data_IF_592369576563
#
_entry.id   IF_592369576563
#
_cell.length_a   1.000
_cell.length_b   1.000
_cell.length_c   1.000
_cell.angle_alpha   90.00
_cell.angle_beta   90.00
_cell.angle_gamma   90.00
#
_symmetry.space_group_name_H-M   'P 1'
#
loop_
_entity.id
_entity.type
_entity.pdbx_description
1 polymer ?
#
# COMPACT_ATOMS: atom_id res chain seq x y z
N UNK A 1 -31.21 -20.59 21.31
CA UNK A 1 -30.68 -19.75 21.31
C UNK A 1 -30.03 -20.13 19.53
N UNK A 2 -30.24 -19.27 18.60
CA UNK A 2 -30.14 -19.65 17.49
C UNK A 2 -28.84 -18.78 16.72
N UNK A 3 -28.06 -19.50 16.04
CA UNK A 3 -26.76 -18.59 15.22
C UNK A 3 -27.12 -18.18 13.51
N UNK A 4 -27.23 -16.94 13.47
CA UNK A 4 -27.66 -17.03 12.19
C UNK A 4 -26.66 -16.46 11.76
N UNK A 5 -25.96 -17.48 10.87
CA UNK A 5 -24.85 -16.95 9.87
C UNK A 5 -25.58 -16.33 8.49
N UNK A 6 -24.47 -14.84 8.45
CA UNK A 6 -25.38 -14.09 7.38
C UNK A 6 -23.95 -14.48 6.41
N UNK A 7 -24.09 -14.44 5.03
CA UNK A 7 -23.15 -14.71 3.73
C UNK A 7 -23.33 -13.24 3.13
N UNK A 8 -22.26 -12.38 2.81
CA UNK A 8 -22.40 -11.45 2.03
C UNK A 8 -21.79 -11.59 0.71
N UNK A 9 -22.27 -11.26 -0.43
CA UNK A 9 -21.95 -11.14 -1.39
C UNK A 9 -21.83 -9.76 -2.12
N UNK A 10 -20.54 -9.45 -2.64
CA UNK A 10 -20.32 -8.21 -3.21
C UNK A 10 -20.29 -8.31 -4.60
N UNK A 11 -21.23 -7.23 -5.47
CA UNK A 11 -21.15 -7.42 -6.78
C UNK A 11 -20.43 -5.91 -7.17
N UNK A 12 -19.86 -5.93 -7.99
CA UNK A 12 -18.77 -4.73 -8.49
C UNK A 12 -19.81 -4.51 -9.86
N UNK A 13 -20.56 -3.84 -9.51
CA UNK A 13 -21.11 -2.31 -10.96
C UNK A 13 -22.75 -2.66 -10.57
N UNK A 14 -23.00 -1.52 -9.99
CA UNK A 14 -24.69 -0.57 -10.06
C UNK A 14 -24.52 1.20 -9.90
N UNK A 15 -24.19 1.94 -10.00
CA UNK A 15 -24.84 3.28 -9.87
C UNK A 15 -26.28 3.18 -9.51
N UNK A 16 -26.30 3.45 -8.43
CA UNK A 16 -28.14 3.55 -7.76
C UNK A 16 -28.27 5.16 -7.86
N UNK A 17 -28.75 5.94 -9.08
CA UNK A 17 -29.20 7.19 -8.70
C UNK A 17 -30.53 7.58 -8.15
N UNK A 18 -30.98 8.12 -6.40
CA UNK A 18 -32.23 8.06 -6.05
C UNK A 18 -32.66 9.24 -6.05
N UNK A 19 -33.52 9.53 -7.28
CA UNK A 19 -34.90 10.07 -7.29
C UNK A 19 -35.98 10.15 -6.17
N UNK A 20 -35.64 11.19 -5.79
CA UNK A 20 -36.64 11.56 -4.22
C UNK A 20 -37.72 12.26 -4.43
N UNK A 21 -39.27 11.15 -4.38
CA UNK A 21 -40.19 12.24 -4.09
C UNK A 21 -41.05 12.41 -2.83
N UNK A 22 -41.66 13.65 -2.01
CA UNK A 22 -41.61 13.95 -0.77
C UNK A 22 -42.63 12.91 0.29
N UNK A 23 -42.37 13.20 1.44
CA UNK A 23 -43.58 13.61 2.09
C UNK A 23 -43.95 12.25 3.00
N UNK A 24 -43.87 12.05 4.15
CA UNK A 24 -44.55 11.63 5.77
C UNK A 24 -43.84 10.54 6.38
N UNK A 25 -44.14 10.81 7.26
CA UNK A 25 -43.15 9.49 8.43
C UNK A 25 -44.21 8.64 9.37
N UNK A 26 -43.23 7.13 9.43
CA UNK A 26 -43.40 6.53 10.44
C UNK A 26 -44.55 5.46 10.58
N UNK A 27 -44.42 4.48 10.85
CA UNK A 27 -44.12 3.21 12.05
C UNK A 27 -45.01 2.14 11.37
N UNK A 28 -44.47 0.86 11.83
CA UNK A 28 -44.63 -0.28 11.69
C UNK A 28 -44.33 -1.29 11.18
N UNK A 29 -43.63 -2.49 11.42
CA UNK A 29 -43.28 -3.85 10.87
C UNK A 29 -44.11 -4.37 10.05
N UNK A 30 -44.09 -5.00 9.08
CA UNK A 30 -44.07 -6.69 8.66
C UNK A 30 -43.74 -7.01 6.99
N UNK A 31 -43.09 -7.36 6.37
CA UNK A 31 -43.39 -8.56 5.15
C UNK A 31 -42.96 -7.95 3.74
N UNK A 32 -41.95 -7.49 3.08
CA UNK A 32 -42.37 -7.85 1.48
C UNK A 32 -41.32 -8.98 1.23
N UNK A 33 -42.66 -9.73 0.49
CA UNK A 33 -42.10 -11.17 -0.24
C UNK A 33 -40.89 -11.45 -1.65
N UNK A 34 -39.92 -11.79 -1.49
CA UNK A 34 -39.98 -12.83 -2.91
C UNK A 34 -40.62 -12.13 -4.44
N UNK A 35 -39.97 -11.26 -5.21
CA UNK A 35 -39.96 -11.34 -6.51
C UNK A 35 -38.66 -11.23 -7.45
N UNK A 36 -37.74 -12.54 -7.68
CA UNK A 36 -37.27 -12.39 -8.63
C UNK A 36 -36.84 -14.21 -8.48
N UNK A 37 -37.58 -15.36 -8.64
CA UNK A 37 -37.35 -16.71 -9.21
C UNK A 37 -37.72 -17.17 -9.96
N UNK A 38 -38.22 -16.14 -11.53
CA UNK A 38 -38.60 -16.95 -12.29
C UNK A 38 -38.16 -15.71 -13.51
N UNK A 39 -36.86 -16.50 -13.80
CA UNK A 39 -35.97 -15.80 -15.22
C UNK A 39 -35.12 -16.50 -15.90
N UNK A 40 -34.31 -17.03 -14.47
CA UNK A 40 -32.85 -17.74 -14.65
C UNK A 40 -33.12 -19.35 -15.06
N UNK A 41 -34.23 -19.58 -14.59
CA UNK A 41 -34.64 -21.55 -15.03
C UNK A 41 -35.02 -21.69 -16.23
N UNK A 42 -34.86 -20.82 -17.16
CA UNK A 42 -35.18 -20.99 -19.03
C UNK A 42 -34.04 -20.62 -19.46
N UNK A 43 -32.84 -20.51 -19.26
CA UNK A 43 -31.55 -20.01 -20.15
C UNK A 43 -30.66 -21.34 -19.81
N UNK A 44 -31.10 -22.40 -19.12
CA UNK A 44 -29.91 -23.50 -18.67
C UNK A 44 -30.49 -24.70 -18.96
N UNK A 45 -31.84 -24.67 -19.37
CA UNK A 45 -32.17 -26.16 -20.38
C UNK A 45 -32.14 -26.39 -21.99
N UNK A 46 -31.27 -25.38 -22.49
CA UNK A 46 -31.49 -25.20 -23.81
C UNK A 46 -29.98 -25.82 -25.07
N UNK A 47 -29.07 -26.42 -24.01
CA UNK A 47 -27.73 -26.59 -23.97
C UNK A 47 -27.61 -27.80 -23.55
N UNK A 48 -27.58 -29.32 -24.10
CA UNK A 48 -27.26 -30.03 -23.99
C UNK A 48 -28.42 -31.47 -24.79
N UNK A 49 -28.22 -31.43 -25.80
CA UNK A 49 -28.76 -32.32 -26.37
C UNK A 49 -28.28 -32.91 -28.15
N UNK A 50 -27.16 -33.62 -28.07
CA UNK A 50 -26.59 -34.35 -29.05
C UNK A 50 -25.06 -35.07 -28.54
N UNK A 51 -25.64 -36.29 -28.20
CA UNK A 51 -24.55 -37.32 -27.88
C UNK A 51 -25.00 -38.78 -27.78
N UNK A 52 -24.41 -39.48 -28.40
CA UNK A 52 -26.04 -41.14 -29.31
C UNK A 52 -24.94 -41.92 -27.72
N UNK A 53 -26.00 -42.94 -27.58
CA UNK A 53 -25.60 -43.93 -26.89
C UNK A 53 -24.57 -45.17 -27.72
N UNK A 54 -23.72 -46.04 -26.54
CA UNK A 54 -23.04 -47.38 -26.90
C UNK A 54 -23.39 -47.82 -25.55
N UNK A 55 -24.12 -48.78 -25.06
CA UNK A 55 -24.37 -49.42 -23.95
C UNK A 55 -23.85 -50.66 -24.39
N UNK A 56 -22.53 -50.86 -22.93
CA UNK A 56 -22.66 -52.47 -22.58
C UNK A 56 -22.57 -52.83 -21.40
N UNK A 57 -23.31 -53.73 -20.69
CA UNK A 57 -23.83 -54.06 -19.37
C UNK A 57 -22.86 -55.36 -18.66
N UNK A 58 -22.64 -54.58 -17.39
CA UNK A 58 -22.83 -56.24 -16.45
C UNK A 58 -22.32 -55.88 -14.82
N UNK A 59 -23.13 -56.68 -13.98
CA UNK A 59 -22.90 -57.36 -13.24
C UNK A 59 -22.88 -57.12 -11.64
N UNK A 60 -23.84 -56.69 -11.10
CA UNK A 60 -23.46 -56.58 -9.42
C UNK A 60 -23.34 -58.27 -8.86
N UNK A 61 -23.31 -58.54 -7.86
CA UNK A 61 -23.14 -57.90 -6.48
C UNK A 61 -22.09 -57.83 -5.03
N UNK A 62 -22.29 -57.05 -4.70
CA UNK A 62 -21.32 -57.70 -3.24
C UNK A 62 -21.32 -56.51 -2.07
N UNK A 63 -23.14 -57.31 -1.05
CA UNK A 63 -23.06 -56.97 0.47
C UNK A 63 -21.66 -57.17 1.34
N UNK A 64 -21.24 -56.51 1.76
CA UNK A 64 -20.34 -56.52 3.43
C UNK A 64 -21.05 -55.50 4.13
N UNK A 65 -21.16 -56.52 5.35
CA UNK A 65 -21.73 -56.09 7.09
C UNK A 65 -20.51 -54.98 7.45
N UNK A 66 -21.57 -54.26 8.54
CA UNK A 66 -20.90 -53.76 9.84
C UNK A 66 -20.76 -54.77 10.57
N UNK A 67 -19.52 -54.95 11.33
CA UNK A 67 -19.57 -55.02 12.39
C UNK A 67 -18.19 -54.77 12.82
N UNK A 68 -17.46 -54.37 14.15
CA UNK A 68 -16.34 -54.67 14.83
C UNK A 68 -15.54 -53.45 14.63
N UNK A 69 -15.61 -52.41 15.29
CA UNK A 69 -14.65 -51.11 16.17
C UNK A 69 -13.49 -52.56 16.89
N UNK A 70 -12.52 -52.28 17.43
CA UNK A 70 -11.75 -51.96 17.86
C UNK A 70 -10.95 -51.11 18.65
N UNK A 71 -11.12 -50.61 20.07
CA UNK A 71 -10.14 -49.58 20.54
C UNK A 71 -8.55 -49.67 20.49
N UNK A 72 -8.04 -48.72 20.08
CA UNK A 72 -6.63 -48.91 19.93
C UNK A 72 -6.34 -47.57 20.23
N UNK A 73 -5.64 -47.11 21.18
CA UNK A 73 -5.12 -45.99 21.50
C UNK A 73 -3.50 -46.02 22.20
N UNK A 74 -2.36 -45.05 22.49
CA UNK A 74 -1.94 -44.61 21.39
C UNK A 74 -0.96 -44.71 20.63
N UNK A 75 -0.02 -44.25 19.72
CA UNK A 75 1.32 -43.83 19.04
C UNK A 75 1.76 -43.43 17.50
N UNK A 76 2.14 -41.77 17.79
CA UNK A 76 3.29 -41.62 17.14
C UNK A 76 3.19 -41.43 15.89
N UNK A 77 3.17 -40.02 15.16
CA UNK A 77 2.94 -39.25 14.04
C UNK A 77 3.15 -38.30 13.72
N UNK A 78 3.12 -37.27 14.80
CA UNK A 78 3.11 -35.76 14.31
C UNK A 78 4.54 -35.42 14.40
N UNK A 79 5.16 -34.79 13.14
CA UNK A 79 6.24 -34.50 12.65
C UNK A 79 5.92 -32.81 13.06
N UNK A 80 5.79 -32.48 13.81
CA UNK A 80 6.17 -30.86 14.48
C UNK A 80 7.60 -30.38 13.73
N UNK A 81 7.84 -29.39 12.49
CA UNK A 81 8.94 -28.79 12.32
C UNK A 81 8.49 -27.50 12.74
N UNK A 82 9.74 -27.38 14.06
CA UNK A 82 9.60 -26.30 15.10
C UNK A 82 10.46 -25.21 13.98
N UNK A 83 10.22 -24.49 13.15
CA UNK A 83 11.13 -23.38 12.81
C UNK A 83 10.78 -22.40 13.75
N UNK A 84 11.44 -22.19 14.73
CA UNK A 84 11.41 -20.80 15.80
C UNK A 84 12.82 -21.26 16.57
N UNK A 85 13.84 -21.46 16.17
CA UNK A 85 14.94 -20.60 16.72
C UNK A 85 15.97 -19.71 15.79
N UNK A 86 16.43 -18.79 16.78
CA UNK A 86 17.75 -17.74 15.90
C UNK A 86 16.60 -16.47 15.60
N UNK A 87 16.14 -15.65 16.40
CA UNK A 87 15.57 -14.42 16.66
C UNK A 87 15.75 -13.58 17.25
N UNK A 88 17.06 -13.89 17.91
CA UNK A 88 17.62 -12.46 19.72
C UNK A 88 18.28 -11.76 19.44
N UNK A 89 18.25 -10.54 19.06
CA UNK A 89 18.78 -9.38 19.71
C UNK A 89 18.77 -7.96 19.43
N UNK A 90 18.58 -6.94 20.30
CA UNK A 90 18.18 -5.73 19.96
C UNK A 90 19.22 -4.70 19.13
N UNK A 91 18.80 -3.39 18.90
CA UNK A 91 18.72 -2.18 19.36
C UNK A 91 17.82 -1.44 18.47
N UNK A 92 17.37 0.22 19.56
CA UNK A 92 15.83 0.69 19.39
C UNK A 92 15.80 1.86 18.50
N UNK A 93 15.28 2.65 18.80
CA UNK A 93 14.79 2.97 16.94
C UNK A 93 15.29 4.73 17.04
N UNK A 94 15.92 4.84 15.87
CA UNK A 94 15.93 6.29 14.81
C UNK A 94 15.71 6.39 13.45
N UNK A 95 14.83 7.35 12.69
CA UNK A 95 14.89 7.33 11.73
C UNK A 95 15.30 6.47 10.35
N UNK A 96 14.85 5.19 10.00
CA UNK A 96 15.64 4.48 9.19
C UNK A 96 16.74 5.30 8.15
N UNK A 97 18.00 4.87 9.15
CA UNK A 97 19.11 3.76 8.62
C UNK A 97 18.60 2.43 8.06
N UNK A 98 18.36 2.03 6.71
CA UNK A 98 18.56 0.74 6.51
C UNK A 98 19.13 -0.30 7.12
N UNK A 99 19.28 -0.20 8.43
CA UNK A 99 19.66 -1.54 9.14
C UNK A 99 18.33 -2.81 9.54
N UNK A 100 17.58 -3.25 8.17
CA UNK A 100 16.94 -4.41 8.47
C UNK A 100 18.06 -5.86 8.72
N UNK A 101 18.08 -5.64 9.97
CA UNK A 101 19.68 -6.27 10.92
C UNK A 101 18.96 -7.82 10.91
N UNK A 102 17.46 -8.32 10.73
CA UNK A 102 17.60 -9.76 10.91
C UNK A 102 16.60 -10.87 10.41
N UNK A 103 16.46 -10.85 8.57
CA UNK A 103 15.77 -11.34 7.66
C UNK A 103 16.29 -11.96 6.84
N UNK A 104 17.54 -11.63 6.65
CA UNK A 104 18.83 -12.81 5.71
C UNK A 104 19.84 -13.40 6.60
N UNK A 105 19.88 -13.84 7.08
CA UNK A 105 20.57 -15.11 7.52
C UNK A 105 20.49 -16.02 6.92
N UNK A 106 21.25 -15.69 6.01
CA UNK A 106 22.30 -16.78 5.04
C UNK A 106 22.81 -16.17 3.74
N UNK A 107 23.94 -15.54 3.82
CA UNK A 107 25.12 -14.99 2.93
C UNK A 107 26.64 -14.94 3.85
N UNK A 108 26.62 -16.02 4.41
CA UNK A 108 28.46 -16.00 5.13
C UNK A 108 29.04 -15.91 3.95
N UNK A 109 30.17 -14.41 4.13
CA UNK A 109 31.06 -14.26 3.48
C UNK A 109 32.05 -14.29 4.95
N UNK A 110 32.42 -15.64 5.27
CA UNK A 110 33.11 -16.03 6.30
C UNK A 110 34.52 -15.78 5.20
N UNK A 111 35.40 -14.31 5.29
CA UNK A 111 36.66 -13.75 5.34
C UNK A 111 36.27 -12.51 4.96
N UNK A 112 37.13 -11.37 5.70
CA UNK A 112 37.88 -10.71 5.26
C UNK A 112 38.29 -9.26 6.60
N UNK A 113 38.64 -9.55 7.46
CA UNK A 113 40.18 -8.46 8.03
C UNK A 113 40.49 -7.59 7.49
N UNK A 114 40.12 -6.72 7.23
CA UNK A 114 40.39 -5.36 6.97
C UNK A 114 41.06 -5.48 5.11
N UNK A 115 39.65 -4.66 4.49
CA UNK A 115 40.32 -3.93 3.25
C UNK A 115 38.95 -2.92 3.27
N UNK A 116 39.24 -1.90 2.54
CA UNK A 116 38.60 -0.60 2.55
C UNK A 116 37.65 -0.73 1.67
N UNK A 117 37.01 -1.85 1.16
CA UNK A 117 36.20 -2.13 -0.21
C UNK A 117 34.42 -2.78 0.15
N UNK A 118 34.27 -1.97 1.71
CA UNK A 118 32.14 -2.36 2.08
C UNK A 118 31.67 -1.32 1.68
N UNK A 119 32.10 -0.42 0.50
CA UNK A 119 30.86 0.30 0.09
C UNK A 119 30.02 -0.22 -1.75
N UNK A 120 30.29 -2.06 -1.41
CA UNK A 120 29.92 -2.53 -2.20
C UNK A 120 28.29 -2.58 -2.66
N UNK A 121 27.39 -2.89 -1.52
CA UNK A 121 26.36 -2.87 -1.75
C UNK A 121 25.45 -1.76 -0.84
N UNK A 122 24.17 -1.12 -1.59
CA UNK A 122 22.95 -0.70 -0.69
C UNK A 122 21.83 -1.89 -0.41
N UNK A 123 20.82 -1.50 0.27
CA UNK A 123 19.65 -2.00 0.30
C UNK A 123 18.54 -1.13 0.32
N UNK A 124 17.88 -1.08 -0.27
CA UNK A 124 16.00 -0.76 -0.51
C UNK A 124 14.89 -1.37 -0.66
N UNK A 125 14.17 -1.00 0.57
CA UNK A 125 12.64 -1.42 0.16
C UNK A 125 12.80 -2.96 0.58
N UNK A 126 14.23 -3.67 0.98
CA UNK A 126 14.42 -5.20 0.79
C UNK A 126 14.99 -5.65 0.04
N UNK A 127 15.16 -5.18 -1.19
CA UNK A 127 16.22 -5.12 -2.12
C UNK A 127 17.50 -5.02 -2.05
N UNK A 128 18.41 -5.66 -2.66
CA UNK A 128 20.04 -5.39 -2.87
C UNK A 128 20.35 -4.72 -3.90
N UNK A 129 21.15 -3.26 -4.12
CA UNK A 129 21.64 -2.78 -5.03
C UNK A 129 22.82 -2.62 -4.52
N UNK A 130 23.63 -2.26 -6.19
CA UNK A 130 25.29 -2.59 -6.50
C UNK A 130 25.85 -1.37 -7.25
N UNK A 131 27.00 -0.52 -6.50
CA UNK A 131 27.42 0.55 -7.32
C UNK A 131 27.19 0.44 -8.61
N UNK A 132 26.69 0.97 -9.97
CA UNK A 132 26.68 1.20 -11.10
C UNK A 132 27.59 2.30 -11.36
N UNK A 133 28.46 1.74 -12.68
CA UNK A 133 28.95 3.13 -13.37
C UNK A 133 27.82 3.83 -14.32
N UNK A 134 28.00 5.03 -14.87
CA UNK A 134 27.00 5.11 -16.18
C UNK A 134 26.66 6.49 -16.46
N UNK A 135 25.64 7.02 -16.63
CA UNK A 135 25.69 8.56 -17.40
C UNK A 135 25.14 9.51 -15.22
N UNK A 136 25.76 10.25 -14.89
CA UNK A 136 25.22 11.05 -13.93
C UNK A 136 23.84 11.79 -13.82
N UNK A 137 22.71 11.37 -13.38
CA UNK A 137 21.45 12.29 -13.65
C UNK A 137 22.14 13.53 -12.51
N UNK A 138 21.34 14.55 -12.99
CA UNK A 138 21.43 16.17 -11.78
C UNK A 138 20.49 15.31 -10.82
N UNK A 139 20.57 16.02 -9.71
CA UNK A 139 19.44 16.70 -8.64
C UNK A 139 18.32 16.73 -9.17
N UNK A 140 18.01 17.13 -10.43
CA UNK A 140 16.55 17.88 -11.09
C UNK A 140 15.97 16.82 -11.50
N UNK A 141 16.71 15.64 -12.11
CA UNK A 141 16.03 14.80 -12.65
C UNK A 141 15.56 13.45 -11.63
N UNK A 142 16.34 13.58 -10.37
CA UNK A 142 15.95 12.76 -9.34
C UNK A 142 14.66 13.39 -7.92
N UNK A 143 14.11 11.95 -8.27
CA UNK A 143 13.28 12.44 -6.94
C UNK A 143 13.76 11.45 -5.46
N UNK A 144 13.70 12.31 -4.35
CA UNK A 144 13.90 11.85 -2.98
C UNK A 144 12.82 11.51 -2.72
N UNK A 145 13.32 10.11 -1.74
CA UNK A 145 12.41 9.14 -1.58
C UNK A 145 11.87 9.00 -0.38
N UNK A 146 12.24 10.56 0.99
CA UNK A 146 11.80 10.12 1.57
C UNK A 146 12.80 9.28 2.76
N UNK A 147 13.63 8.67 2.14
CA UNK A 147 14.41 7.48 3.01
C UNK A 147 15.99 7.73 2.97
N UNK A 148 16.14 7.16 3.93
CA UNK A 148 18.42 7.52 4.30
C UNK A 148 18.83 5.83 4.56
N UNK A 149 19.73 5.55 3.49
CA UNK A 149 20.85 4.47 3.62
C UNK A 149 21.90 5.00 4.43
N UNK A 150 22.56 4.42 5.49
CA UNK A 150 23.52 4.81 6.62
C UNK A 150 23.54 6.52 6.69
N UNK A 151 22.49 6.76 6.45
CA UNK A 151 22.25 8.49 6.70
C UNK A 151 22.59 8.57 5.56
N UNK A 152 23.25 8.29 4.08
CA UNK A 152 22.52 9.13 2.89
C UNK A 152 21.79 8.72 2.50
N UNK A 153 21.35 10.40 1.58
CA UNK A 153 19.76 10.17 1.59
C UNK A 153 19.43 9.16 -0.12
N UNK A 154 18.26 8.52 0.05
CA UNK A 154 18.19 8.14 -1.36
C UNK A 154 16.91 8.60 -2.39
N UNK A 155 17.50 8.85 -3.58
CA UNK A 155 16.82 8.99 -4.56
C UNK A 155 16.07 8.35 -5.68
N UNK A 156 15.41 8.33 -6.01
CA UNK A 156 15.43 7.42 -7.53
C UNK A 156 14.94 8.05 -9.10
N UNK A 157 15.29 8.17 -10.54
CA UNK A 157 15.35 8.29 -11.18
C UNK A 157 13.83 9.06 -11.97
N UNK A 158 13.26 9.92 -12.32
CA UNK A 158 12.13 9.91 -12.59
C UNK A 158 11.92 9.92 -14.01
N UNK A 159 13.25 9.55 -14.53
CA UNK A 159 12.56 8.44 -15.91
C UNK A 159 12.75 7.02 -15.89
N UNK A 160 12.71 6.66 -14.98
CA UNK A 160 13.10 5.20 -14.87
C UNK A 160 11.59 4.49 -13.82
N UNK A 161 10.51 3.72 -14.73
CA UNK A 161 9.64 3.62 -14.37
C UNK A 161 9.39 2.35 -14.12
N UNK A 162 10.24 1.72 -13.59
CA UNK A 162 10.93 0.67 -13.18
C UNK A 162 9.55 -0.85 -13.68
N UNK A 163 10.23 -1.91 -13.59
CA UNK A 163 9.65 -3.08 -14.29
C UNK A 163 8.15 -3.15 -13.30
N UNK A 164 8.26 -3.09 -12.04
CA UNK A 164 7.23 -3.38 -10.86
C UNK A 164 6.96 -2.32 -9.88
N UNK A 165 6.87 -1.28 -10.21
CA UNK A 165 7.29 -0.06 -9.57
C UNK A 165 8.10 -0.03 -8.49
N UNK A 166 9.30 -0.83 -8.58
CA UNK A 166 10.40 -0.67 -7.96
C UNK A 166 11.22 -0.13 -8.73
N UNK A 167 11.86 1.09 -8.08
CA UNK A 167 12.98 1.62 -8.72
C UNK A 167 14.39 0.29 -9.07
N UNK A 168 14.95 0.59 -10.78
CA UNK A 168 15.90 -0.81 -11.07
C UNK A 168 16.82 0.19 -10.52
N UNK A 169 16.78 1.39 -10.49
CA UNK A 169 18.43 2.29 -9.76
C UNK A 169 17.56 3.65 -8.91
N UNK A 170 18.72 3.38 -7.98
CA UNK A 170 18.76 4.37 -6.76
C UNK A 170 19.91 4.94 -6.84
N UNK A 171 20.13 6.24 -6.26
CA UNK A 171 21.19 7.19 -6.06
C UNK A 171 21.13 7.89 -4.32
N UNK A 172 22.41 7.19 -3.94
CA UNK A 172 23.11 8.02 -2.43
C UNK A 172 23.70 9.22 -2.47
N UNK A 173 23.46 10.05 -1.73
CA UNK A 173 23.73 11.12 -1.92
C UNK A 173 24.66 11.51 -0.67
N UNK A 174 25.92 11.77 -1.21
CA UNK A 174 27.14 11.88 0.11
C UNK A 174 27.84 13.31 -0.66
N UNK A 175 27.50 13.73 0.18
CA UNK A 175 28.40 15.35 0.08
C UNK A 175 28.00 15.81 -0.91
N UNK A 176 26.96 15.97 -1.63
CA UNK A 176 26.59 16.59 -2.63
C UNK A 176 26.75 15.31 -3.59
N UNK A 177 27.53 14.42 -3.62
CA UNK A 177 28.17 13.99 -4.72
C UNK A 177 26.55 12.47 -5.04
N UNK A 178 25.96 12.46 -6.14
CA UNK A 178 25.32 10.97 -6.20
C UNK A 178 26.05 10.15 -6.72
N UNK A 179 25.95 8.56 -5.84
CA UNK A 179 26.44 7.29 -6.22
C UNK A 179 25.09 6.86 -6.43
N UNK A 180 25.27 5.94 -8.07
CA UNK A 180 24.63 5.53 -8.98
C UNK A 180 24.36 3.54 -8.62
N UNK A 181 23.37 3.40 -7.78
CA UNK A 181 23.32 2.07 -7.78
C UNK A 181 22.04 0.96 -8.29
N UNK A 182 22.28 -0.10 -8.80
CA UNK A 182 21.70 -0.86 -9.79
C UNK A 182 21.09 -2.22 -9.15
N UNK A 183 19.90 -2.58 -9.20
CA UNK A 183 19.34 -3.76 -8.35
C UNK A 183 20.23 -4.90 -8.44
N UNK A 184 20.65 -5.24 -7.92
CA UNK A 184 21.51 -6.61 -7.57
C UNK A 184 20.60 -7.77 -7.22
N UNK A 185 21.08 -9.19 -8.04
CA UNK A 185 20.53 -10.09 -7.88
C UNK A 185 19.14 -10.37 -7.64
N UNK A 186 18.03 -9.33 -8.33
CA UNK A 186 16.67 -8.82 -8.16
C UNK A 186 16.16 -10.50 -8.07
N UNK A 187 15.39 -10.82 -6.85
CA UNK A 187 14.95 -12.40 -6.51
C UNK A 187 13.73 -12.44 -7.76
N UNK A 188 13.81 -14.24 -8.36
CA UNK A 188 12.92 -14.66 -8.98
C UNK A 188 11.23 -14.05 -8.61
N UNK A 189 11.32 -14.35 -6.96
CA UNK A 189 9.34 -13.37 -6.66
C UNK A 189 10.27 -12.56 -5.33
N UNK A 190 8.99 -11.19 -5.68
CA UNK A 190 9.33 -10.75 -4.61
C UNK A 190 8.68 -10.07 -4.07
N UNK A 191 8.16 -9.31 -2.89
CA UNK A 191 7.07 -8.90 -2.46
C UNK A 191 7.68 -7.39 -2.36
N UNK A 192 6.76 -6.04 -2.71
CA UNK A 192 7.34 -4.97 -2.61
C UNK A 192 6.47 -3.98 -2.03
N UNK A 193 6.64 -2.77 -1.69
CA UNK A 193 5.86 -1.73 -1.37
C UNK A 193 6.61 -0.41 -2.63
N UNK A 194 5.53 0.56 -2.77
CA UNK A 194 6.22 1.33 -3.95
C UNK A 194 7.14 2.18 -3.57
N UNK A 195 7.01 2.80 -1.94
CA UNK A 195 7.72 3.48 -0.82
C UNK A 195 7.69 3.14 0.36
N UNK A 196 8.47 3.45 1.25
CA UNK A 196 8.75 2.42 2.71
C UNK A 196 7.93 3.39 3.13
N UNK A 197 7.89 4.85 3.37
CA UNK A 197 6.57 5.98 4.39
C UNK A 197 5.57 6.05 4.29
N UNK A 198 4.21 5.75 4.90
CA UNK A 198 3.00 6.11 4.95
C UNK A 198 2.47 7.01 5.53
N UNK A 199 1.69 8.13 5.71
CA UNK A 199 0.91 8.61 6.66
C UNK A 199 -0.44 8.15 6.94
N UNK A 200 -0.83 8.44 8.14
CA UNK A 200 -1.56 7.86 8.74
C UNK A 200 -3.04 8.07 7.90
N UNK A 201 -4.34 7.08 7.25
CA UNK A 201 -5.18 7.26 6.95
C UNK A 201 -4.83 7.09 4.68
N UNK A 202 -3.73 7.22 5.01
CA UNK A 202 -3.24 6.89 3.29
C UNK A 202 -3.40 5.32 3.09
N UNK A 203 -3.60 5.01 2.21
CA UNK A 203 -3.45 4.13 1.44
C UNK A 203 -2.87 3.06 1.58
N UNK A 204 -1.96 2.10 1.71
CA UNK A 204 -0.64 1.31 1.35
C UNK A 204 -0.91 0.79 -0.11
N UNK A 205 -0.10 0.48 -0.50
CA UNK A 205 -0.12 -0.22 -2.02
C UNK A 205 0.95 -1.19 -1.60
N UNK A 206 0.71 -2.47 -1.88
CA UNK A 206 1.83 -3.52 -1.68
C UNK A 206 1.72 -4.30 -2.79
N UNK A 207 2.46 -5.41 -3.04
CA UNK A 207 2.48 -6.29 -4.51
C UNK A 207 3.40 -7.32 -4.35
N UNK A 208 3.13 -8.81 -5.62
CA UNK A 208 4.05 -9.72 -5.39
C UNK A 208 4.44 -9.61 -6.85
N UNK A 209 5.97 -9.78 -7.43
CA UNK A 209 6.04 -9.87 -8.75
C UNK A 209 6.91 -11.09 -8.73
N UNK A 210 6.33 -11.55 -10.18
CA UNK A 210 6.98 -13.12 -10.58
C UNK A 210 8.01 -12.90 -11.45
N UNK A 211 9.09 -12.79 -11.41
CA UNK A 211 10.11 -12.45 -12.70
C UNK A 211 10.74 -13.84 -12.59
N UNK A 212 10.31 -14.84 -12.27
CA UNK A 212 10.47 -16.12 -12.30
C UNK A 212 10.17 -16.59 -13.66
N UNK A 213 11.30 -17.75 -14.08
CA UNK A 213 11.10 -18.44 -15.93
C UNK A 213 9.73 -19.18 -15.85
N UNK A 214 8.91 -19.18 -14.80
CA UNK A 214 7.79 -19.84 -15.28
C UNK A 214 6.77 -19.31 -13.91
N UNK A 215 5.58 -19.53 -14.04
CA UNK A 215 3.98 -19.33 -13.45
C UNK A 215 4.31 -19.77 -11.96
N UNK A 216 3.41 -18.98 -11.03
CA UNK A 216 3.24 -19.54 -9.63
C UNK A 216 1.57 -19.32 -9.48
N UNK A 217 1.52 -20.26 -8.26
CA UNK A 217 -0.16 -20.32 -8.36
C UNK A 217 0.01 -19.64 -6.65
N UNK A 218 -0.81 -18.68 -6.78
CA UNK A 218 -1.56 -18.10 -5.02
C UNK A 218 -2.74 -19.24 -4.54
N UNK A 219 -2.43 -19.22 -3.67
CA UNK A 219 -4.22 -20.24 -3.00
C UNK A 219 -4.97 -19.57 -2.62
N UNK A 220 -4.78 -17.89 -2.43
CA UNK A 220 -6.00 -17.05 -2.38
C UNK A 220 -6.10 -15.85 -3.21
N UNK A 221 -7.05 -15.32 -3.69
CA UNK A 221 -7.07 -13.92 -4.16
C UNK A 221 -6.53 -12.79 -3.42
N UNK A 222 -6.33 -13.29 -1.93
CA UNK A 222 -5.76 -12.19 -1.12
C UNK A 222 -4.69 -12.47 0.03
N UNK A 223 -3.47 -13.42 -0.42
CA UNK A 223 -2.89 -14.24 0.71
C UNK A 223 -1.60 -14.04 0.85
N UNK A 224 -2.32 -12.14 2.03
CA UNK A 224 -1.28 -11.79 2.87
C UNK A 224 -2.13 -11.12 4.50
N UNK A 225 -1.11 -11.10 4.87
CA UNK A 225 -1.14 -10.39 6.12
C UNK A 225 -0.49 -9.12 6.76
N UNK A 226 -0.74 -8.30 7.47
CA UNK A 226 -0.32 -7.34 8.05
C UNK A 226 0.17 -7.40 9.05
N UNK A 227 1.41 -7.35 9.78
CA UNK A 227 2.29 -8.26 10.39
C UNK A 227 3.18 -6.07 11.63
N UNK A 228 2.61 -5.77 12.78
CA UNK A 228 3.21 -4.66 13.21
C UNK A 228 4.91 -5.01 14.05
N UNK A 229 5.54 -4.08 14.14
CA UNK A 229 6.61 -4.66 15.18
C UNK A 229 6.05 -4.21 16.36
N UNK A 230 6.07 -5.35 17.55
CA UNK A 230 6.22 -5.04 18.85
C UNK A 230 7.40 -5.29 19.77
N UNK A 231 8.32 -4.64 19.59
CA UNK A 231 9.99 -5.04 20.78
C UNK A 231 10.65 -5.61 19.24
N UNK A 232 10.67 -7.03 20.42
CA UNK A 232 11.34 -7.90 19.00
C UNK A 232 10.82 -8.96 17.94
N UNK A 233 9.62 -8.81 18.16
CA UNK A 233 8.59 -9.60 17.52
C UNK A 233 7.82 -9.33 16.84
N UNK A 234 7.51 -9.52 15.53
CA UNK A 234 6.36 -9.45 14.51
C UNK A 234 4.61 -9.69 15.27
N UNK A 235 3.79 -9.26 15.11
CA UNK A 235 2.10 -9.84 15.38
C UNK A 235 1.43 -9.11 14.21
N UNK A 236 0.79 -10.13 14.08
CA UNK A 236 -0.22 -10.16 13.14
C UNK A 236 -1.52 -9.27 13.29
N UNK A 237 -1.83 -8.07 13.01
CA UNK A 237 -2.71 -7.14 12.94
C UNK A 237 -3.98 -6.81 12.45
N UNK A 238 -3.93 -7.20 11.16
CA UNK A 238 -4.71 -7.45 9.84
C UNK A 238 -5.02 -8.57 9.32
N UNK A 239 -5.89 -9.85 8.96
CA UNK A 239 -6.02 -10.22 7.88
C UNK A 239 -6.96 -10.24 6.59
N UNK A 240 -7.06 -10.41 5.55
CA UNK A 240 -8.63 -9.88 4.65
C UNK A 240 -9.14 -11.39 4.77
N UNK A 241 -10.10 -11.12 4.68
CA UNK A 241 -10.94 -12.18 4.75
C UNK A 241 -10.90 -12.36 2.77
N UNK A 242 -10.36 -13.88 2.28
CA UNK A 242 -10.39 -14.05 0.93
C UNK A 242 -11.25 -14.83 0.64
N UNK A 243 -11.31 -15.18 -1.07
CA UNK A 243 -11.80 -15.76 -1.56
C UNK A 243 -10.55 -17.17 -1.94
N UNK A 244 -11.22 -18.38 -1.21
CA UNK A 244 -10.53 -19.36 -1.58
C UNK A 244 -10.54 -20.39 -3.16
N UNK A 245 -9.55 -19.31 -4.35
CA UNK A 245 -9.66 -19.20 -5.21
C UNK A 245 -7.81 -19.89 -5.82
N UNK A 246 -7.30 -20.79 -6.37
CA UNK A 246 -6.01 -20.59 -6.93
C UNK A 246 -6.43 -19.64 -8.02
N UNK A 247 -5.07 -18.50 -7.43
CA UNK A 247 -4.77 -17.43 -8.97
C UNK A 247 -3.41 -17.86 -9.49
N UNK A 248 -3.42 -18.36 -10.82
CA UNK A 248 -2.06 -18.06 -11.11
C UNK A 248 -1.54 -16.62 -11.22
N UNK A 249 -0.28 -16.67 -11.30
CA UNK A 249 0.49 -15.50 -11.45
C UNK A 249 1.96 -15.89 -12.43
N UNK A 250 1.59 -15.46 -14.09
CA UNK A 250 2.56 -15.61 -15.14
C UNK A 250 3.70 -15.04 -14.89
N UNK A 251 5.18 -15.49 -15.43
CA UNK A 251 6.40 -14.79 -15.52
C UNK A 251 6.13 -13.81 -15.75
N UNK A 252 6.75 -12.31 -15.50
CA UNK A 252 6.68 -11.01 -15.78
C UNK A 252 5.68 -10.31 -15.35
N UNK A 253 4.78 -10.79 -14.31
CA UNK A 253 3.53 -10.54 -14.12
C UNK A 253 3.45 -10.03 -12.36
N UNK A 254 2.97 -8.99 -12.50
CA UNK A 254 2.74 -8.43 -10.67
C UNK A 254 1.07 -8.66 -10.11
N UNK A 255 1.38 -8.50 -8.61
CA UNK A 255 -0.45 -8.56 -8.45
C UNK A 255 -0.05 -7.37 -7.24
N UNK A 256 -0.86 -6.11 -7.21
CA UNK A 256 -1.43 -5.34 -5.90
C UNK A 256 -2.12 -5.43 -5.45
N UNK A 257 -1.96 -5.15 -4.05
CA UNK A 257 -3.47 -5.00 -3.34
C UNK A 257 -3.28 -3.99 -2.58
N UNK A 258 -4.29 -3.53 -1.70
CA UNK A 258 -4.35 -2.18 -0.85
C UNK A 258 -4.61 -2.70 0.01
N UNK A 259 -4.32 -2.10 1.45
CA UNK A 259 -5.07 -1.54 2.55
C UNK A 259 -4.67 -0.35 3.13
N UNK A 260 -6.71 0.00 3.47
CA UNK A 260 -6.70 0.92 4.37
C UNK A 260 -6.36 1.23 5.69
N UNK A 261 -4.91 1.04 6.37
CA UNK A 261 -4.75 0.90 7.90
C UNK A 261 -5.50 0.39 8.97
N UNK A 262 -6.68 -0.42 7.96
CA UNK A 262 -7.60 -0.81 9.16
C UNK A 262 -7.11 -2.00 9.95
N UNK A 263 -7.17 -2.21 11.21
CA UNK A 263 -6.49 -3.31 11.93
C UNK A 263 -7.98 -4.31 12.06
N UNK A 264 -8.11 -5.64 12.65
CA UNK A 264 -8.43 -6.58 12.35
C UNK A 264 -10.21 -6.49 13.59
N UNK A 265 -9.45 -5.37 14.84
CA UNK A 265 -10.37 -5.00 15.85
C UNK A 265 -11.09 -3.61 14.99
N UNK A 266 -11.16 -3.33 13.66
CA UNK A 266 -11.74 -1.97 13.35
C UNK A 266 -10.99 -0.79 13.65
N UNK A 267 -10.22 -0.98 14.55
CA UNK A 267 -9.42 0.49 14.68
C UNK A 267 -7.89 1.08 13.72
N UNK A 268 -7.82 1.93 13.49
CA UNK A 268 -6.59 2.38 12.84
C UNK A 268 -5.33 1.75 13.17
N UNK A 269 -4.59 1.55 12.16
CA UNK A 269 -3.39 1.20 12.74
C UNK A 269 -2.34 2.70 13.24
N UNK A 270 -1.92 2.35 14.52
CA UNK A 270 -0.99 3.51 14.89
C UNK A 270 0.32 3.16 14.06
N UNK A 271 0.93 4.44 14.25
CA UNK A 271 2.60 4.72 14.03
C UNK A 271 3.37 3.93 14.30
N UNK A 272 4.49 3.44 13.25
CA UNK A 272 5.21 2.60 13.61
C UNK A 272 5.80 1.53 12.43
N UNK A 273 6.27 0.65 13.07
CA UNK A 273 7.11 -0.04 11.63
C UNK A 273 6.28 -1.46 11.13
N UNK A 274 5.65 -1.71 10.10
CA UNK A 274 5.08 -2.53 9.73
C UNK A 274 5.63 -3.55 8.48
N UNK A 275 5.12 -5.16 8.38
CA UNK A 275 5.80 -5.40 7.06
C UNK A 275 4.29 -6.26 6.20
N UNK A 276 3.97 -6.52 5.14
CA UNK A 276 3.38 -7.35 4.83
C UNK A 276 3.88 -8.70 4.77
N UNK A 277 3.13 -9.51 4.96
CA UNK A 277 3.74 -11.19 4.84
C UNK A 277 2.46 -12.05 3.59
N UNK A 278 3.17 -11.77 1.97
CA UNK A 278 2.53 -12.60 1.40
C UNK A 278 2.77 -13.78 1.30
N UNK A 279 2.22 -14.86 0.55
CA UNK A 279 1.54 -16.22 0.56
C UNK A 279 2.86 -17.17 1.68
N UNK A 280 2.78 -16.36 2.52
CA UNK A 280 3.55 -17.05 4.61
C UNK A 280 5.20 -16.91 3.90
N UNK A 281 5.25 -16.59 2.92
CA UNK A 281 6.74 -16.47 2.86
C UNK A 281 7.71 -14.91 2.14
N UNK A 282 7.08 -14.51 1.73
CA UNK A 282 7.33 -13.01 0.45
C UNK A 282 7.02 -12.08 1.96
N UNK A 283 7.85 -10.96 2.48
CA UNK A 283 8.09 -9.79 2.86
C UNK A 283 8.84 -8.56 2.27
N UNK A 284 7.66 -7.28 2.63
CA UNK A 284 8.42 -6.35 2.37
C UNK A 284 8.06 -4.91 4.03
N UNK A 285 8.63 -4.33 3.90
CA UNK A 285 8.24 -3.78 5.75
C UNK A 285 7.85 -2.09 4.44
N UNK A 286 7.46 -1.01 5.37
CA UNK A 286 6.60 -0.51 5.28
C UNK A 286 6.44 0.60 7.33
N UNK A 287 6.45 1.91 6.85
CA UNK A 287 6.33 2.72 8.51
C UNK A 287 4.63 3.37 8.33
N UNK A 288 4.50 3.50 9.24
CA UNK A 288 3.34 4.45 9.46
C UNK A 288 3.81 5.66 10.06
N UNK A 289 4.23 6.90 9.33
CA UNK A 289 4.59 7.80 10.48
C UNK A 289 4.15 9.16 10.10
N UNK A 290 4.19 9.90 11.20
CA UNK A 290 3.11 11.12 11.41
C UNK A 290 3.86 12.37 10.50
N UNK A 291 5.08 12.49 10.12
CA UNK A 291 5.68 13.24 9.52
C UNK A 291 6.24 12.72 7.55
N UNK A 292 5.54 11.58 7.13
CA UNK A 292 5.74 11.74 5.53
C UNK A 292 4.19 12.16 4.99
N UNK A 293 4.72 13.35 3.94
CA UNK A 293 3.67 13.68 3.05
C UNK A 293 3.05 12.60 2.57
N UNK A 294 1.41 13.07 2.29
CA UNK A 294 0.46 12.26 1.42
C UNK A 294 0.42 12.32 0.26
N UNK A 295 0.45 11.40 -1.04
CA UNK A 295 -0.33 12.19 -2.32
C UNK A 295 -0.82 10.85 -2.28
N UNK A 296 -2.50 11.15 -3.20
CA UNK A 296 -3.51 10.46 -3.00
C UNK A 296 -4.38 10.46 -4.76
N UNK A 297 -4.86 9.34 -5.02
CA UNK A 297 -6.11 9.45 -6.10
C UNK A 297 -7.60 9.34 -5.42
N UNK A 298 -8.15 10.25 -5.80
CA UNK A 298 -9.60 9.78 -5.23
C UNK A 298 -10.16 10.06 -6.54
N UNK A 299 -11.44 9.02 -6.52
CA UNK A 299 -12.25 8.91 -7.57
C UNK A 299 -13.72 9.98 -7.24
N UNK A 300 -13.64 11.09 -6.14
CA UNK A 300 -14.74 11.47 -5.82
C UNK A 300 -14.37 13.00 -6.16
N UNK A 301 -15.85 13.36 -7.24
CA UNK A 301 -16.16 14.74 -7.30
C UNK A 301 -16.00 15.48 -5.93
N UNK A 302 -15.32 16.35 -5.48
CA UNK A 302 -15.31 17.41 -4.39
C UNK A 302 -15.85 18.86 -4.99
N UNK A 303 -16.85 19.49 -4.04
CA UNK A 303 -16.92 20.70 -3.81
C UNK A 303 -16.24 21.50 -2.28
N UNK A 304 -16.50 22.68 -2.34
CA UNK A 304 -14.95 23.23 -1.91
C UNK A 304 -16.19 22.45 -0.82
N UNK A 305 -17.43 22.72 -0.02
CA UNK A 305 -17.89 22.44 1.53
C UNK A 305 -17.12 20.61 1.28
N UNK A 306 -17.00 19.86 0.60
CA UNK A 306 -16.10 18.33 0.73
C UNK A 306 -14.90 18.71 1.06
N UNK A 307 -14.21 19.57 0.22
CA UNK A 307 -12.83 19.66 0.27
C UNK A 307 -12.65 20.58 1.83
N UNK A 308 -13.70 21.41 2.24
CA UNK A 308 -13.42 21.74 3.60
C UNK A 308 -13.68 20.87 4.71
N UNK A 309 -14.60 20.21 5.25
CA UNK A 309 -14.40 18.96 5.46
C UNK A 309 -13.57 17.68 5.26
N UNK A 310 -13.02 17.49 4.16
CA UNK A 310 -11.84 16.43 3.75
C UNK A 310 -10.78 17.27 5.56
N UNK A 311 -10.23 18.25 4.73
CA UNK A 311 -9.10 18.96 4.97
C UNK A 311 -9.07 19.59 6.09
N UNK A 312 -10.05 20.24 6.44
CA UNK A 312 -10.08 20.91 7.93
C UNK A 312 -10.40 19.73 8.96
N UNK A 313 -11.00 19.23 8.81
CA UNK A 313 -11.65 17.87 9.79
C UNK A 313 -10.52 18.00 10.82
N UNK A 314 -10.92 18.21 12.17
CA UNK A 314 -9.62 18.24 13.73
C UNK A 314 -9.06 16.89 13.45
N UNK A 315 -9.23 15.72 13.19
CA UNK A 315 -8.19 14.92 13.59
C UNK A 315 -6.77 15.05 11.79
N UNK A 316 -7.51 15.58 10.78
CA UNK A 316 -6.08 15.48 9.57
C UNK A 316 -5.61 16.35 10.13
N UNK A 317 -6.05 17.49 10.39
CA UNK A 317 -5.60 18.78 10.59
C UNK A 317 -4.44 19.05 12.17
N UNK A 318 -4.68 18.28 12.77
CA UNK A 318 -4.31 17.92 14.19
C UNK A 318 -3.02 17.12 13.75
N UNK A 319 -3.26 15.93 13.11
CA UNK A 319 -1.84 14.88 12.24
C UNK A 319 -1.28 15.88 11.72
N UNK A 320 -1.76 16.42 10.96
CA UNK A 320 -0.45 17.13 9.88
C UNK A 320 0.54 18.48 10.99
N UNK A 321 -0.27 19.11 11.96
CA UNK A 321 0.50 19.95 12.62
C UNK A 321 1.26 18.88 13.42
N UNK A 322 1.04 18.10 14.15
CA UNK A 322 1.93 16.76 14.69
C UNK A 322 3.10 16.58 13.53
N UNK A 323 2.73 16.58 13.20
CA UNK A 323 3.91 15.79 11.82
C UNK A 323 4.98 17.00 11.45
N UNK A 324 4.40 18.27 11.62
CA UNK A 324 5.56 19.12 10.93
C UNK A 324 5.38 20.51 12.18
N UNK A 325 5.96 20.61 13.27
CA UNK A 325 5.46 21.48 14.15
C UNK A 325 6.07 22.49 13.62
N UNK A 326 5.33 23.94 14.28
CA UNK A 326 4.73 25.17 13.77
C UNK A 326 6.77 25.52 14.28
N UNK A 327 7.69 25.29 13.52
CA UNK A 327 8.53 26.02 13.13
C UNK A 327 9.07 26.73 11.26
N UNK A 328 9.10 27.46 11.38
CA UNK A 328 10.08 28.08 9.85
C UNK A 328 10.55 27.25 9.56
N UNK A 329 10.02 26.57 8.27
CA UNK A 329 10.75 25.47 7.43
C UNK A 329 12.48 25.93 7.05
N UNK A 330 13.12 24.82 6.61
CA UNK A 330 14.55 25.33 5.89
C UNK A 330 13.89 25.11 4.37
N UNK A 331 14.94 25.89 3.73
CA UNK A 331 14.24 25.62 2.25
C UNK A 331 14.77 24.18 2.11
N UNK A 332 15.70 23.27 2.26
CA UNK A 332 16.46 22.11 1.43
C UNK A 332 14.68 21.15 2.55
N UNK A 333 14.52 21.69 3.65
CA UNK A 333 13.18 20.39 4.18
C UNK A 333 11.96 20.69 2.72
N UNK A 334 11.52 22.27 2.79
CA UNK A 334 10.80 22.14 1.46
C UNK A 334 10.83 21.58 0.56
N UNK A 335 11.71 21.71 -0.52
CA UNK A 335 12.61 20.79 -1.25
C UNK A 335 12.23 19.26 -1.19
N UNK A 336 13.20 18.65 0.03
CA UNK A 336 12.49 17.24 0.11
C UNK A 336 11.25 16.29 0.27
N UNK A 337 10.40 17.57 0.91
CA UNK A 337 8.73 17.07 1.16
C UNK A 337 8.48 17.14 -0.09
N UNK A 338 8.67 18.22 -0.89
CA UNK A 338 7.84 18.44 -2.52
C UNK A 338 8.87 17.18 -3.20
N UNK A 339 9.75 17.28 -3.04
CA UNK A 339 10.68 16.12 -4.26
C UNK A 339 9.73 14.14 -3.45
N UNK A 340 9.99 14.05 -2.48
CA UNK A 340 8.91 12.94 -1.68
C UNK A 340 7.25 13.05 -2.66
N UNK A 341 6.92 13.76 -2.41
CA UNK A 341 5.81 14.12 -2.88
C UNK A 341 5.41 13.91 -3.96
N UNK A 342 6.30 14.43 -5.39
CA UNK A 342 6.58 13.73 -6.26
C UNK A 342 6.98 12.60 -7.17
N UNK A 343 7.80 11.83 -5.94
CA UNK A 343 8.17 10.10 -5.67
C UNK A 343 6.71 9.74 -5.37
N UNK A 344 6.13 9.82 -4.58
CA UNK A 344 4.55 9.39 -4.07
C UNK A 344 4.02 9.45 -5.44
N UNK A 345 3.36 10.37 -5.74
CA UNK A 345 2.72 10.27 -7.24
C UNK A 345 3.22 9.73 -8.41
N UNK A 346 4.83 9.66 -8.91
CA UNK A 346 5.13 8.62 -9.45
C UNK A 346 5.10 7.26 -9.79
N UNK A 347 5.17 7.24 -8.19
CA UNK A 347 4.68 5.62 -7.64
C UNK A 347 3.37 5.17 -7.71
N UNK A 348 2.30 5.97 -7.65
CA UNK A 348 0.80 6.08 -7.59
C UNK A 348 0.35 6.05 -9.62
N UNK A 349 1.47 6.14 -10.32
CA UNK A 349 0.92 6.36 -11.50
C UNK A 349 0.22 7.78 -11.43
N UNK A 350 0.56 8.55 -10.78
CA UNK A 350 0.06 10.03 -11.27
C UNK A 350 1.25 10.93 -12.03
N UNK A 351 1.03 12.04 -12.59
CA UNK A 351 2.01 12.47 -13.36
C UNK A 351 2.41 13.64 -12.56
N UNK A 352 3.63 13.65 -12.07
CA UNK A 352 4.51 14.24 -10.54
C UNK A 352 4.59 15.77 -11.26
N UNK A 353 4.65 15.40 -12.93
CA UNK A 353 5.25 17.36 -13.35
C UNK A 353 3.66 17.81 -13.02
N UNK A 354 2.66 17.70 -12.65
CA UNK A 354 1.08 18.04 -13.33
C UNK A 354 1.13 18.47 -11.43
N UNK A 355 1.71 17.42 -10.69
CA UNK A 355 1.83 17.94 -8.96
C UNK A 355 2.69 18.97 -8.90
N UNK A 356 3.65 19.09 -9.31
CA UNK A 356 5.18 20.32 -9.15
C UNK A 356 4.30 21.41 -9.82
N UNK A 357 3.66 21.52 -10.86
CA UNK A 357 3.04 22.41 -11.35
C UNK A 357 1.95 22.93 -10.42
N UNK A 358 1.13 22.32 -10.09
CA UNK A 358 0.19 22.43 -9.00
C UNK A 358 0.48 23.20 -7.38
N UNK A 359 1.80 22.62 -7.17
CA UNK A 359 2.52 22.83 -5.87
C UNK A 359 3.05 24.44 -6.02
N UNK A 360 3.61 24.63 -7.21
CA UNK A 360 4.01 25.55 -7.46
C UNK A 360 2.87 27.17 -7.86
N UNK A 361 2.08 26.60 -8.92
CA UNK A 361 0.74 27.53 -8.27
C UNK A 361 0.30 28.11 -7.55
N UNK A 362 0.24 27.44 -6.30
CA UNK A 362 -0.05 27.85 -5.05
C UNK A 362 0.66 29.53 -4.53
N UNK A 363 1.86 29.35 -5.44
CA UNK A 363 3.26 30.53 -4.69
C UNK A 363 3.57 30.54 -3.35
N UNK A 364 3.10 29.52 -2.73
CA UNK A 364 3.00 29.42 -1.07
C UNK A 364 4.74 28.50 -0.91
N UNK A 365 5.10 27.71 -1.99
CA UNK A 365 6.42 27.28 -1.96
C UNK A 365 7.42 28.37 -1.62
N UNK A 366 7.88 29.24 -1.53
CA UNK A 366 8.52 30.41 -1.07
C UNK A 366 8.39 31.03 0.13
N UNK A 367 7.06 30.58 1.00
CA UNK A 367 6.82 31.28 1.84
C UNK A 367 7.61 30.20 3.06
N UNK A 368 8.86 30.63 3.50
CA UNK A 368 9.26 29.69 4.83
C UNK A 368 8.59 29.18 6.07
N UNK A 369 6.97 29.68 6.31
CA UNK A 369 6.14 29.24 6.89
C UNK A 369 5.24 28.20 6.51
N UNK A 370 5.19 27.90 5.37
CA UNK A 370 4.49 26.93 4.69
C UNK A 370 4.85 25.99 4.27
N UNK A 371 4.24 24.48 4.28
CA UNK A 371 5.12 23.14 4.00
C UNK A 371 3.88 22.51 3.18
N UNK A 372 4.19 21.65 1.90
CA UNK A 372 2.91 21.06 1.25
C UNK A 372 3.06 19.53 2.05
N UNK A 373 1.51 19.19 2.51
CA UNK A 373 2.11 17.81 3.07
C UNK A 373 1.18 16.85 2.89
N UNK A 374 -0.15 17.48 1.98
CA UNK A 374 -1.32 16.13 1.30
C UNK A 374 -1.23 16.94 0.14
N UNK A 375 -1.36 16.10 -0.62
CA UNK A 375 -2.25 16.35 -2.31
C UNK A 375 -3.07 14.79 -2.76
N UNK A 376 -4.06 15.90 -2.94
CA UNK A 376 -5.25 14.74 -3.48
C UNK A 376 -5.62 14.95 -5.28
N UNK A 377 -5.21 13.67 -5.90
CA UNK A 377 -5.90 13.58 -7.11
C UNK A 377 -7.23 13.41 -7.47
N UNK A 378 -7.93 14.78 -8.20
CA UNK A 378 -9.36 13.75 -8.26
C UNK A 378 -10.30 15.34 -8.67
N UNK A 379 -11.23 14.62 -8.99
CA UNK A 379 -12.44 16.26 -9.55
C UNK A 379 -12.87 16.89 -8.61
N UNK A 380 -13.26 18.05 -9.27
CA UNK A 380 -13.77 19.00 -9.06
C UNK A 380 -14.47 20.18 -9.01
N UNK A 381 -15.91 20.40 -9.05
CA UNK A 381 -17.02 20.32 -9.45
C UNK A 381 -16.67 20.41 -11.46
N UNK A 382 -16.50 18.79 -11.46
CA UNK A 382 -16.65 18.46 -12.54
C UNK A 382 -15.28 18.36 -13.35
N UNK A 383 -14.44 18.98 -13.30
CA UNK A 383 -13.24 19.47 -13.68
C UNK A 383 -11.98 18.27 -12.90
N UNK A 384 -11.06 17.81 -13.60
CA UNK A 384 -9.79 17.14 -13.28
C UNK A 384 -8.62 18.27 -12.27
N UNK A 385 -8.13 18.12 -11.40
CA UNK A 385 -8.10 19.05 -10.16
C UNK A 385 -6.91 17.99 -9.56
N UNK A 386 -5.97 18.96 -8.81
CA UNK A 386 -4.82 18.57 -7.61
C UNK A 386 -5.64 19.83 -6.51
N UNK A 387 -5.78 18.59 -5.71
CA UNK A 387 -5.93 19.70 -4.19
C UNK A 387 -4.91 19.22 -3.07
N UNK A 388 -4.39 20.65 -3.31
CA UNK A 388 -3.02 20.59 -2.08
C UNK A 388 -3.29 21.11 -1.18
N UNK A 389 -2.98 20.57 -0.02
CA UNK A 389 -3.06 20.87 1.17
C UNK A 389 -1.44 21.11 1.93
N UNK A 390 -1.41 22.47 2.77
CA UNK A 390 0.04 22.86 2.68
C UNK A 390 -0.80 23.19 4.93
N UNK A 391 0.47 22.79 5.68
CA UNK A 391 0.80 23.32 6.92
C UNK A 391 1.35 24.44 7.41
N UNK A 392 1.05 25.30 7.98
CA UNK A 392 1.60 26.83 8.77
C UNK A 392 2.88 26.23 9.57
N UNK A 393 3.67 26.55 9.34
CA UNK A 393 5.17 26.62 10.82
C UNK A 393 4.92 27.94 11.45
N UNK A 394 4.48 28.87 11.32
CA UNK A 394 4.08 30.23 12.16
C UNK A 394 3.94 29.53 13.39
N UNK A 395 3.92 30.92 14.45
CA UNK A 395 4.26 30.60 16.39
C UNK A 395 2.84 30.67 17.03
N UNK A 396 1.71 30.39 16.10
CA UNK A 396 0.03 30.49 16.68
C UNK A 396 -0.50 29.43 16.22
N UNK A 397 -0.10 28.45 16.60
CA UNK A 397 -1.22 27.06 16.01
C UNK A 397 -1.92 26.52 16.68
N UNK A 398 -3.04 27.51 16.26
CA UNK A 398 -4.69 27.62 16.71
C UNK A 398 -5.14 26.03 15.58
N UNK A 399 -6.17 25.70 15.03
CA UNK A 399 -6.92 24.74 14.30
C UNK A 399 -6.92 25.18 13.02
N UNK A 400 -6.13 26.47 12.45
CA UNK A 400 -6.61 27.17 11.18
C UNK A 400 -5.51 27.41 10.67
N UNK A 401 -4.51 26.15 10.58
CA UNK A 401 -3.55 26.30 9.97
C UNK A 401 -3.13 25.15 9.00
N UNK A 402 -4.14 24.46 8.31
CA UNK A 402 -4.20 24.21 7.33
C UNK A 402 -4.87 25.42 6.18
N UNK A 403 -3.94 24.97 5.30
CA UNK A 403 -4.32 25.67 3.58
C UNK A 403 -4.63 25.15 3.09
N UNK A 404 -5.95 24.81 1.79
CA UNK A 404 -5.95 24.25 0.53
C UNK A 404 -5.59 25.10 -0.36
N UNK A 405 -5.40 24.69 -1.75
CA UNK A 405 -6.22 24.95 -2.82
C UNK A 405 -5.64 23.84 -3.75
N UNK A 406 -7.03 24.41 -4.66
CA UNK A 406 -7.41 23.33 -5.89
C UNK A 406 -6.98 23.76 -7.10
N UNK A 407 -6.26 23.62 -7.66
CA UNK A 407 -5.07 23.72 -8.99
C UNK A 407 -6.01 22.93 -10.08
N UNK A 408 -6.29 23.59 -11.25
CA UNK A 408 -6.88 22.69 -12.65
C UNK A 408 -5.44 22.07 -13.47
N UNK A 409 -5.66 21.13 -13.99
CA UNK A 409 -4.80 20.51 -14.84
C UNK A 409 -3.68 21.74 -15.72
N UNK A 410 -4.63 22.58 -16.07
CA UNK A 410 -3.95 24.08 -16.92
C UNK A 410 -2.83 24.95 -15.79
N UNK A 411 -2.69 24.15 -15.11
CA UNK A 411 -2.02 25.07 -13.30
C UNK A 411 -2.61 26.33 -12.83
N UNK A 412 -3.58 26.74 -14.03
CA UNK A 412 -4.89 27.52 -13.00
C UNK A 412 -5.35 27.38 -11.46
N UNK A 413 -4.89 28.12 -10.79
CA UNK A 413 -5.95 28.27 -9.04
C UNK A 413 -7.35 28.34 -9.52
N UNK A 414 -8.08 27.45 -8.97
CA UNK A 414 -9.84 27.42 -9.22
C UNK A 414 -10.15 27.99 -8.12
N UNK A 415 -9.68 27.35 -6.92
CA UNK A 415 -10.32 27.68 -5.37
C UNK A 415 -9.17 27.65 -4.71
N UNK A 416 -9.15 28.46 -3.82
CA UNK A 416 -7.85 28.94 -2.83
C UNK A 416 -8.68 29.53 -1.51
N UNK A 417 -8.33 29.32 -0.28
CA UNK A 417 -9.19 30.04 0.73
C UNK A 417 -7.47 30.16 2.00
N UNK A 418 -7.67 31.35 2.88
CA UNK A 418 -6.91 31.41 3.76
C UNK A 418 -8.01 30.91 4.96
N UNK A 419 -7.94 30.10 5.71
CA UNK A 419 -9.03 29.51 6.50
C UNK A 419 -9.05 30.38 7.66
N UNK A 420 -10.12 31.11 7.74
CA UNK A 420 -10.65 31.88 9.05
C UNK A 420 -11.26 30.99 9.65
N UNK A 421 -10.76 30.39 10.73
CA UNK A 421 -11.37 28.75 11.72
C UNK A 421 -12.81 30.04 12.66
#
# INVERSE_FOLDING_TARGET
MRHEKSVLFYDSNINMAVVGFNGVPMRYKVAIAIVTTIALAALLSGMLASFNFATHSGGWPGKIDREAMPEISPRSGLISIDYLKDATKDAGPGRLSSNWLDFIARGQSDNMTGQAGQDRQAEYLGLNYTPAGGAQYSLADLYYTGESYEGKRVYVAAADPGTSRVPDLIYLEEGGNLTRYTMADKPPVYAYTPYGAYNTNETVWFGLANDAGGSMELMNAAPYEIQKREGDRWVTVFTPVAAQVIVPMENGTFREWQWNQMLDDGTRAPFGEYRVVIADRYTTGFNISPDTPSVERSQQDFTRESVEERFISPPQAGALTTAYPPAPYSEQLRKDIVSEMLFKAWAQKLDPGSLETAINATGLLDDPDMLPCLAVRATYEGRPAWIVAFTYGGREATLSHVRYFVVGDDGGVIAGGPISV
#
